data_IF_238879959104
#
_entry.id   IF_238879959104
#
_cell.length_a   1.000
_cell.length_b   1.000
_cell.length_c   1.000
_cell.angle_alpha   90.00
_cell.angle_beta   90.00
_cell.angle_gamma   90.00
#
_symmetry.space_group_name_H-M   'P 1'
#
loop_
_entity.id
_entity.type
_entity.pdbx_description
1 polymer ?
#
# COMPACT_ATOMS: atom_id res chain seq x y z
N UNK A 1 49.16 -13.39 3.99
CA UNK A 1 49.45 -13.12 5.42
C UNK A 1 47.89 -13.80 6.07
N UNK A 2 47.98 -14.37 7.29
CA UNK A 2 47.02 -15.25 7.49
C UNK A 2 46.25 -13.95 8.34
N UNK A 3 44.82 -14.21 8.06
CA UNK A 3 43.32 -13.70 8.47
C UNK A 3 43.66 -12.53 9.71
N UNK A 4 44.17 -13.37 10.82
CA UNK A 4 44.61 -12.79 12.30
C UNK A 4 46.22 -11.88 11.73
N UNK A 5 47.16 -11.63 11.31
CA UNK A 5 47.90 -10.86 11.39
C UNK A 5 47.67 -9.82 10.46
N UNK A 6 46.44 -9.75 9.76
CA UNK A 6 45.95 -9.14 8.89
C UNK A 6 44.40 -8.13 9.85
N UNK A 7 43.98 -8.41 11.27
CA UNK A 7 43.19 -8.11 11.94
C UNK A 7 43.83 -7.85 12.91
N UNK A 8 45.28 -8.09 13.46
CA UNK A 8 45.91 -7.57 14.56
C UNK A 8 46.77 -6.19 13.90
N UNK A 9 46.80 -6.00 13.11
CA UNK A 9 47.61 -4.79 12.11
C UNK A 9 46.45 -3.84 12.16
N UNK A 10 45.37 -4.14 11.26
CA UNK A 10 44.22 -3.09 11.16
C UNK A 10 43.33 -2.30 12.70
N UNK A 11 44.00 -3.31 13.64
CA UNK A 11 43.31 -3.17 15.01
C UNK A 11 43.57 -1.93 16.00
N UNK A 12 45.85 -2.16 15.65
CA UNK A 12 46.87 -1.40 15.98
C UNK A 12 46.65 -0.20 14.94
N UNK A 13 46.37 -0.03 14.01
CA UNK A 13 45.38 1.06 13.03
C UNK A 13 44.79 1.76 13.36
N UNK A 14 43.75 1.58 14.53
CA UNK A 14 42.37 2.50 14.94
C UNK A 14 43.17 3.30 15.72
N UNK A 15 42.83 5.04 15.76
CA UNK A 15 43.33 6.23 16.52
C UNK A 15 41.96 6.00 17.49
N UNK A 16 42.70 5.78 18.83
CA UNK A 16 42.11 5.95 20.08
C UNK A 16 41.07 6.74 20.41
N UNK A 17 40.50 7.97 19.24
CA UNK A 17 39.25 8.17 19.16
C UNK A 17 38.35 7.87 18.34
N UNK A 18 38.64 6.46 17.47
CA UNK A 18 38.14 5.71 16.38
C UNK A 18 37.64 4.41 17.98
N UNK A 19 38.36 4.07 18.28
CA UNK A 19 37.98 3.15 19.48
C UNK A 19 36.65 3.81 20.17
N UNK A 20 37.07 5.49 20.79
CA UNK A 20 35.96 5.97 21.32
C UNK A 20 34.81 5.85 20.64
N UNK A 21 34.77 6.13 19.60
CA UNK A 21 33.45 6.07 18.92
C UNK A 21 32.63 4.91 18.55
N UNK A 22 33.28 3.65 18.15
CA UNK A 22 32.84 2.41 18.29
C UNK A 22 32.44 1.81 19.30
N UNK A 23 32.84 2.00 20.89
CA UNK A 23 33.00 1.66 22.17
C UNK A 23 31.45 2.62 22.57
N UNK A 24 31.15 4.01 22.16
CA UNK A 24 30.02 4.75 22.00
C UNK A 24 28.90 4.13 21.59
N UNK A 25 29.18 3.98 20.21
CA UNK A 25 28.02 3.31 19.36
C UNK A 25 27.56 1.63 19.87
N UNK A 26 28.40 0.72 20.29
CA UNK A 26 27.99 -0.67 21.26
C UNK A 26 27.59 -0.16 22.48
N UNK A 27 27.78 0.81 23.10
CA UNK A 27 27.32 1.28 24.42
C UNK A 27 25.45 2.11 24.05
N UNK A 28 25.84 2.46 23.33
CA UNK A 28 24.39 3.56 23.05
C UNK A 28 22.95 1.88 22.21
N UNK A 29 23.61 0.91 21.83
CA UNK A 29 22.92 -0.18 21.32
C UNK A 29 22.22 -0.89 22.88
N UNK A 30 23.67 -1.09 23.93
CA UNK A 30 22.97 -1.94 25.04
C UNK A 30 22.07 -0.62 25.81
N UNK A 31 22.56 0.39 25.91
CA UNK A 31 21.61 1.29 26.51
C UNK A 31 20.08 1.67 25.86
N UNK A 32 19.82 1.74 24.52
CA UNK A 32 18.97 1.28 23.90
C UNK A 32 17.82 -0.11 23.87
N UNK A 33 18.50 -1.33 23.83
CA UNK A 33 18.11 -2.67 24.35
C UNK A 33 17.30 -2.57 25.67
N UNK A 34 17.96 -1.89 27.05
CA UNK A 34 17.72 -2.06 28.32
C UNK A 34 16.68 -0.99 28.17
N UNK A 35 16.67 -0.15 27.69
CA UNK A 35 15.95 0.97 27.79
C UNK A 35 14.51 0.70 27.35
N UNK A 36 14.40 0.15 26.58
CA UNK A 36 13.46 -0.88 26.13
C UNK A 36 12.69 -1.70 26.53
N UNK A 37 13.87 -2.62 27.51
CA UNK A 37 13.06 -3.54 28.05
C UNK A 37 12.44 -3.17 29.54
N UNK A 38 13.06 -2.16 30.12
CA UNK A 38 12.53 -0.68 30.69
C UNK A 38 11.60 -0.48 31.34
N UNK A 39 11.03 0.05 29.54
CA UNK A 39 9.88 0.84 29.51
C UNK A 39 8.77 -0.10 28.69
N UNK A 40 9.27 -1.42 28.43
CA UNK A 40 7.61 -2.12 27.55
C UNK A 40 6.70 -2.57 29.22
N UNK A 41 5.87 -2.14 29.03
CA UNK A 41 4.88 -2.25 29.81
C UNK A 41 4.48 -3.92 30.00
N UNK A 42 4.38 -4.13 31.13
CA UNK A 42 4.32 -5.64 31.41
C UNK A 42 2.81 -5.65 32.06
N UNK A 43 1.96 -6.18 31.15
CA UNK A 43 0.62 -6.18 31.48
C UNK A 43 0.24 -7.21 31.14
N UNK A 44 -0.79 -8.41 31.82
CA UNK A 44 -1.18 -9.77 31.89
C UNK A 44 -2.16 -9.21 31.01
N UNK A 45 -2.09 -10.60 29.55
CA UNK A 45 -2.74 -10.28 28.28
C UNK A 45 -4.41 -11.25 29.23
N UNK A 46 -5.72 -9.95 28.43
CA UNK A 46 -6.98 -10.66 28.96
C UNK A 46 -7.73 -10.34 27.50
N UNK A 47 -7.57 -11.78 26.94
CA UNK A 47 -8.24 -12.35 25.76
C UNK A 47 -9.63 -12.24 25.40
N UNK A 48 -10.65 -12.02 26.44
CA UNK A 48 -11.63 -13.02 26.34
C UNK A 48 -12.75 -12.01 27.70
N UNK A 49 -13.91 -11.49 27.25
CA UNK A 49 -14.51 -11.73 26.22
C UNK A 49 -13.70 -10.39 25.27
N UNK A 50 -14.01 -10.49 23.91
CA UNK A 50 -13.92 -9.39 22.97
C UNK A 50 -14.96 -9.07 22.03
N UNK A 51 -15.04 -7.48 22.07
CA UNK A 51 -16.19 -7.59 21.12
C UNK A 51 -15.32 -7.45 19.64
N UNK A 52 -16.43 -7.39 18.26
CA UNK A 52 -16.13 -7.32 16.82
C UNK A 52 -15.49 -6.18 16.72
N UNK A 53 -15.66 -4.92 17.35
CA UNK A 53 -15.18 -3.31 16.84
C UNK A 53 -13.62 -3.55 17.81
N UNK A 54 -13.75 -4.41 18.94
CA UNK A 54 -12.25 -4.64 19.77
C UNK A 54 -11.56 -5.12 18.92
N UNK A 55 -11.73 -6.30 18.07
CA UNK A 55 -10.88 -7.41 17.05
C UNK A 55 -10.51 -6.68 15.98
N UNK A 56 -11.58 -5.76 15.87
CA UNK A 56 -11.40 -4.83 14.13
C UNK A 56 -10.02 -3.31 14.63
N UNK A 57 -10.03 -3.29 15.61
CA UNK A 57 -8.73 -1.87 16.03
C UNK A 57 -7.65 -3.04 16.45
N UNK A 58 -7.57 -3.92 16.53
CA UNK A 58 -6.15 -4.99 16.79
C UNK A 58 -5.97 -5.00 15.34
N UNK A 59 -6.68 -4.94 14.04
CA UNK A 59 -6.19 -5.39 13.02
C UNK A 59 -5.18 -4.26 12.34
N UNK A 60 -6.62 -2.75 12.80
CA UNK A 60 -5.86 -1.49 12.35
C UNK A 60 -6.62 -0.51 13.14
N UNK A 61 -6.15 0.79 12.91
CA UNK A 61 -6.70 2.11 13.49
C UNK A 61 -8.47 2.22 13.15
N UNK A 62 -8.35 2.46 11.79
CA UNK A 62 -9.78 2.54 10.81
C UNK A 62 -10.49 1.74 10.78
N UNK A 63 -10.26 0.25 11.00
CA UNK A 63 -11.13 -0.60 11.32
C UNK A 63 -12.43 -0.42 12.12
N UNK A 64 -12.25 -0.12 12.86
CA UNK A 64 -13.69 -0.14 13.81
C UNK A 64 -14.91 0.92 13.08
N UNK A 65 -14.27 2.20 12.73
CA UNK A 65 -15.21 2.50 11.88
C UNK A 65 -16.05 2.21 10.84
N UNK A 66 -15.16 1.44 9.55
CA UNK A 66 -14.90 0.28 8.60
C UNK A 66 -16.07 -1.24 9.26
N UNK A 67 -15.55 -1.28 10.10
CA UNK A 67 -16.63 -2.53 10.72
C UNK A 67 -18.28 -2.37 11.17
N UNK A 68 -17.97 -1.03 11.81
CA UNK A 68 -19.67 -0.30 12.49
C UNK A 68 -20.56 -0.16 10.91
N UNK A 69 -19.30 0.53 10.15
CA UNK A 69 -20.17 1.06 8.66
C UNK A 69 -20.86 -0.40 7.95
N UNK A 70 -20.21 -1.26 7.72
CA UNK A 70 -21.05 -2.20 7.20
C UNK A 70 -21.89 -3.39 7.98
N UNK A 71 -21.91 -3.35 9.39
CA UNK A 71 -22.65 -4.20 10.01
C UNK A 71 -24.15 -3.49 9.92
N UNK A 72 -23.74 -1.68 10.11
CA UNK A 72 -24.78 -0.80 9.94
C UNK A 72 -25.37 -1.08 8.35
N UNK A 73 -24.83 -1.45 7.39
CA UNK A 73 -25.12 -1.05 6.01
C UNK A 73 -25.49 -2.78 5.43
N UNK A 74 -25.28 -3.69 6.18
CA UNK A 74 -25.91 -5.17 6.00
C UNK A 74 -27.01 -5.06 6.98
N UNK A 75 -27.30 -4.61 8.06
CA UNK A 75 -28.65 -4.60 8.80
C UNK A 75 -29.50 -3.55 8.69
N UNK A 76 -29.29 -2.69 7.44
CA UNK A 76 -30.25 -2.33 6.43
C UNK A 76 -30.59 -1.05 7.84
N UNK A 77 -29.92 -0.32 8.50
CA UNK A 77 -29.60 1.15 9.09
C UNK A 77 -29.55 1.72 8.50
N UNK A 78 -28.41 1.66 7.68
CA UNK A 78 -27.97 2.43 6.96
C UNK A 78 -28.22 2.49 5.18
N UNK A 79 -28.76 2.77 4.37
CA UNK A 79 -29.32 3.04 3.08
C UNK A 79 -28.12 2.73 2.18
N UNK A 80 -28.48 2.27 0.91
CA UNK A 80 -27.32 2.55 -0.17
C UNK A 80 -26.92 4.27 -0.33
N UNK A 81 -27.53 4.85 -0.55
CA UNK A 81 -28.13 6.61 -0.89
C UNK A 81 -27.03 6.80 0.84
N UNK A 82 -26.57 6.07 1.46
CA UNK A 82 -25.85 7.18 3.26
C UNK A 82 -26.88 7.21 4.02
N UNK A 83 -28.08 7.39 4.06
CA UNK A 83 -29.47 7.52 5.07
C UNK A 83 -29.12 6.61 5.80
N UNK A 84 -29.75 7.01 6.69
CA UNK A 84 -30.22 6.49 8.17
C UNK A 84 -31.69 5.75 8.01
N UNK A 85 -32.13 4.93 8.28
CA UNK A 85 -33.14 3.93 8.44
C UNK A 85 -33.38 4.09 10.08
N UNK A 86 -34.72 4.86 10.12
CA UNK A 86 -35.23 4.71 11.42
C UNK A 86 -36.25 3.60 11.84
N UNK A 87 -36.71 3.10 10.77
CA UNK A 87 -37.47 2.69 11.07
C UNK A 87 -37.06 0.70 10.94
N UNK A 88 -35.62 0.78 10.50
CA UNK A 88 -35.02 -0.75 10.33
C UNK A 88 -34.57 -1.23 11.45
N UNK A 89 -35.41 -2.26 12.55
CA UNK A 89 -34.57 -2.79 14.04
C UNK A 89 -33.04 -3.80 14.01
N UNK A 90 -32.32 -3.46 13.73
CA UNK A 90 -31.03 -3.74 13.70
C UNK A 90 -30.78 -4.10 15.27
N UNK A 91 -29.80 -5.63 15.30
CA UNK A 91 -29.66 -6.13 16.33
C UNK A 91 -28.85 -4.95 17.84
N UNK A 92 -29.02 -5.20 18.76
CA UNK A 92 -27.88 -4.40 19.78
C UNK A 92 -26.76 -3.96 19.65
N UNK A 93 -26.84 -2.35 19.11
CA UNK A 93 -25.19 -1.74 18.27
C UNK A 93 -24.25 -1.86 19.22
N UNK A 94 -22.98 -2.17 19.82
CA UNK A 94 -22.32 -1.69 20.69
C UNK A 94 -22.00 -0.13 21.19
N UNK A 95 -21.52 0.40 21.57
CA UNK A 95 -21.47 1.71 21.93
C UNK A 95 -20.52 2.36 20.65
N UNK A 96 -19.45 1.87 20.58
CA UNK A 96 -18.86 2.73 19.22
C UNK A 96 -19.76 2.56 18.35
N UNK A 97 -20.49 1.54 17.72
CA UNK A 97 -21.12 1.54 17.11
C UNK A 97 -22.47 2.27 16.78
N UNK A 98 -22.82 2.88 17.53
CA UNK A 98 -24.07 3.41 17.94
C UNK A 98 -23.75 5.51 17.96
N UNK A 99 -22.10 5.51 18.58
CA UNK A 99 -21.71 6.92 17.97
C UNK A 99 -21.73 7.00 16.89
N UNK A 100 -21.00 6.20 16.04
CA UNK A 100 -21.24 6.18 14.26
C UNK A 100 -22.16 6.42 13.81
N UNK A 101 -23.25 5.34 14.10
CA UNK A 101 -24.44 5.76 13.50
C UNK A 101 -24.98 7.00 13.55
N UNK A 102 -24.47 7.79 14.96
CA UNK A 102 -25.15 9.04 14.97
C UNK A 102 -24.24 10.39 14.19
N UNK A 103 -23.08 9.74 13.86
CA UNK A 103 -22.29 10.85 13.01
C UNK A 103 -23.15 10.38 11.84
N UNK A 104 -23.30 9.30 11.03
CA UNK A 104 -23.67 8.91 10.07
C UNK A 104 -25.58 9.77 10.17
N UNK A 105 -26.12 9.83 11.12
CA UNK A 105 -27.11 10.77 10.57
C UNK A 105 -26.72 12.11 10.66
N UNK A 106 -26.28 12.37 11.38
CA UNK A 106 -25.49 14.29 11.28
C UNK A 106 -24.95 14.36 9.80
N UNK A 107 -24.74 13.95 9.20
CA UNK A 107 -24.05 13.71 7.59
C UNK A 107 -24.47 12.48 6.72
N UNK A 108 -25.65 12.57 6.12
CA UNK A 108 -25.41 11.72 4.91
C UNK A 108 -25.00 11.74 3.74
N UNK A 109 -23.91 12.62 3.97
CA UNK A 109 -22.46 12.72 2.31
C UNK A 109 -21.06 12.37 3.32
N UNK A 110 -21.29 11.16 4.79
CA UNK A 110 -20.11 11.05 5.06
C UNK A 110 -19.08 10.26 4.66
N UNK A 111 -17.82 10.56 4.96
CA UNK A 111 -16.56 9.71 4.06
C UNK A 111 -15.97 8.86 5.29
N UNK A 112 -15.23 7.52 4.93
CA UNK A 112 -14.83 6.87 5.88
C UNK A 112 -13.47 7.57 6.81
N UNK A 113 -12.90 8.19 5.68
CA UNK A 113 -11.74 9.42 6.34
C UNK A 113 -11.92 9.95 7.35
N UNK A 114 -13.51 10.98 7.50
CA UNK A 114 -14.06 11.74 7.76
C UNK A 114 -14.86 11.50 9.05
N UNK A 115 -15.36 10.41 9.07
CA UNK A 115 -15.91 9.29 10.34
C UNK A 115 -14.60 8.81 11.29
N UNK A 116 -13.48 8.92 10.68
CA UNK A 116 -12.34 8.28 10.97
C UNK A 116 -12.13 9.67 11.99
N UNK A 117 -11.55 10.39 11.31
CA UNK A 117 -11.13 12.34 11.92
C UNK A 117 -12.22 12.38 13.51
N UNK A 118 -13.47 12.30 13.11
CA UNK A 118 -15.00 12.54 14.09
C UNK A 118 -14.82 11.54 15.29
N UNK A 119 -14.69 10.08 15.01
CA UNK A 119 -13.86 9.49 15.72
C UNK A 119 -12.74 9.07 16.47
N UNK A 120 -11.70 10.13 16.33
CA UNK A 120 -10.58 10.08 17.11
C UNK A 120 -10.48 9.88 19.06
N UNK A 121 -11.15 10.41 19.44
CA UNK A 121 -11.67 10.39 21.07
C UNK A 121 -12.04 8.94 21.48
N UNK A 122 -13.02 8.49 20.79
CA UNK A 122 -13.34 6.66 20.86
C UNK A 122 -12.43 5.92 20.56
N UNK A 123 -11.50 6.01 19.62
CA UNK A 123 -10.66 5.47 19.07
C UNK A 123 -9.58 5.51 20.24
N UNK A 124 -8.97 6.39 20.55
CA UNK A 124 -8.45 6.86 21.76
C UNK A 124 -9.12 6.19 23.12
N UNK A 125 -9.83 6.38 23.43
CA UNK A 125 -10.59 5.64 24.31
C UNK A 125 -10.38 3.75 24.48
N UNK A 126 -10.75 3.47 22.98
CA UNK A 126 -10.50 1.57 22.74
C UNK A 126 -9.02 1.32 22.51
N UNK A 127 -7.96 1.99 22.20
CA UNK A 127 -6.47 1.87 22.50
C UNK A 127 -6.55 1.83 23.88
N UNK A 128 -6.69 2.82 24.76
CA UNK A 128 -6.32 2.77 26.71
C UNK A 128 -7.31 1.60 26.96
N UNK A 129 -8.24 1.23 26.64
CA UNK A 129 -8.90 0.03 27.37
C UNK A 129 -7.75 -1.72 26.68
N UNK A 130 -7.83 -1.47 25.34
CA UNK A 130 -6.93 -2.58 24.87
C UNK A 130 -5.68 -2.64 24.97
N UNK A 131 -4.73 -1.55 25.39
CA UNK A 131 -3.93 -0.96 26.38
C UNK A 131 -3.77 -2.06 27.49
N UNK A 132 -5.03 -1.59 28.79
CA UNK A 132 -5.03 -1.56 29.72
C UNK A 132 -5.44 -3.76 29.61
N UNK A 133 -5.55 -4.47 28.98
CA UNK A 133 -6.45 -5.64 28.70
C UNK A 133 -4.69 -6.13 28.31
N UNK A 134 -3.78 -5.49 27.40
CA UNK A 134 -2.25 -6.06 27.20
C UNK A 134 -2.25 -6.49 25.92
N UNK A 135 -3.50 -5.76 25.04
CA UNK A 135 -3.47 -6.67 23.60
C UNK A 135 -2.63 -5.21 22.66
N UNK A 136 -2.41 -4.10 22.93
CA UNK A 136 -1.83 -3.10 22.30
C UNK A 136 -1.02 -2.47 23.11
N UNK A 137 -0.26 -1.83 22.79
CA UNK A 137 0.69 -0.62 23.20
C UNK A 137 0.28 0.89 23.32
N UNK A 138 -0.05 1.78 23.45
CA UNK A 138 -0.38 3.24 22.98
C UNK A 138 1.12 3.51 22.40
N UNK A 139 0.08 4.86 21.33
CA UNK A 139 1.14 5.88 20.88
C UNK A 139 2.27 6.27 21.90
N UNK A 140 1.34 6.77 23.13
CA UNK A 140 2.26 7.32 24.27
C UNK A 140 3.63 6.39 24.81
N UNK A 141 3.03 4.58 24.73
CA UNK A 141 4.33 4.18 25.44
C UNK A 141 5.21 3.37 24.09
N UNK A 142 4.55 3.44 22.66
CA UNK A 142 5.38 3.42 21.62
C UNK A 142 6.82 4.53 21.39
N UNK A 143 6.32 5.70 21.56
CA UNK A 143 7.18 6.94 21.83
C UNK A 143 8.15 7.08 22.78
N UNK A 144 7.50 6.46 23.82
CA UNK A 144 8.49 6.37 25.01
C UNK A 144 9.75 4.94 24.72
N UNK A 145 9.64 4.32 24.21
CA UNK A 145 10.28 3.21 23.51
C UNK A 145 11.29 3.71 22.67
N UNK A 146 10.96 4.63 21.43
CA UNK A 146 11.55 5.25 20.39
C UNK A 146 12.68 6.48 21.49
N UNK A 147 12.10 6.81 22.35
CA UNK A 147 13.20 8.08 22.50
C UNK A 147 14.68 7.46 23.25
N UNK A 148 14.22 6.15 23.91
CA UNK A 148 15.89 5.06 23.91
C UNK A 148 16.73 5.11 22.68
N UNK A 149 16.35 5.38 21.31
CA UNK A 149 17.29 5.34 20.28
C UNK A 149 17.91 6.96 20.12
N UNK A 150 17.79 7.65 20.69
CA UNK A 150 18.01 9.20 20.85
C UNK A 150 19.73 9.22 21.20
N UNK A 151 20.10 8.99 22.35
CA UNK A 151 21.61 8.51 22.23
C UNK A 151 22.14 7.94 20.71
N UNK A 152 21.34 7.21 20.88
CA UNK A 152 22.12 6.17 19.30
C UNK A 152 22.40 7.01 18.35
N UNK A 153 21.10 7.60 17.83
CA UNK A 153 21.03 8.87 16.46
C UNK A 153 21.82 10.00 16.94
N UNK A 154 22.28 10.60 17.82
CA UNK A 154 23.40 11.62 18.35
C UNK A 154 24.78 11.04 18.07
N UNK A 155 24.72 9.88 18.58
CA UNK A 155 26.26 9.41 18.82
C UNK A 155 26.62 9.03 16.84
N UNK A 156 25.30 8.63 16.27
CA UNK A 156 25.45 8.04 15.03
C UNK A 156 26.02 9.59 13.87
N UNK A 157 25.24 10.19 14.70
CA UNK A 157 25.73 11.68 14.03
C UNK A 157 27.03 12.79 14.41
N UNK A 158 27.47 12.37 15.14
CA UNK A 158 28.79 13.04 15.74
C UNK A 158 29.79 11.86 14.30
N UNK A 159 29.27 10.47 14.81
CA UNK A 159 30.17 9.56 13.71
C UNK A 159 30.22 9.97 12.30
N UNK A 160 29.38 10.47 12.04
CA UNK A 160 29.06 11.52 10.36
C UNK A 160 29.96 12.62 10.46
N UNK A 161 29.32 13.42 11.60
CA UNK A 161 30.73 14.70 11.49
C UNK A 161 32.11 14.59 11.75
N UNK A 162 32.40 13.44 12.36
CA UNK A 162 33.93 12.91 12.69
C UNK A 162 34.30 12.00 11.21
N UNK A 163 33.65 11.23 10.61
CA UNK A 163 34.22 11.08 9.54
C UNK A 163 34.66 11.52 8.44
N UNK A 164 33.14 12.90 8.12
CA UNK A 164 33.90 14.08 7.60
C UNK A 164 35.06 14.82 7.80
N UNK A 165 35.46 15.15 9.01
CA UNK A 165 36.86 15.64 9.29
C UNK A 165 38.13 14.53 8.95
N UNK A 166 37.71 13.46 9.49
CA UNK A 166 38.90 13.02 9.12
C UNK A 166 39.31 12.62 7.61
N UNK A 167 38.19 12.56 6.77
CA UNK A 167 38.18 12.83 5.21
C UNK A 167 39.10 14.25 4.93
N UNK A 168 38.84 15.42 5.69
CA UNK A 168 39.52 16.14 5.37
C UNK A 168 41.39 16.10 5.56
N UNK A 169 41.49 15.96 6.74
CA UNK A 169 43.17 15.59 7.23
C UNK A 169 43.64 14.33 6.67
N UNK A 170 43.13 13.26 5.55
CA UNK A 170 43.33 12.27 4.88
C UNK A 170 44.71 12.46 3.70
N UNK A 171 44.78 14.03 3.72
CA UNK A 171 45.90 14.37 2.51
C UNK A 171 46.87 14.48 3.54
N UNK A 172 47.30 14.82 4.47
CA UNK A 172 48.32 15.28 5.23
C UNK A 172 48.53 13.97 6.39
N UNK A 173 47.85 13.30 6.71
CA UNK A 173 48.00 12.12 7.63
C UNK A 173 46.95 10.90 7.10
N UNK A 174 47.85 10.18 6.00
CA UNK A 174 47.14 8.83 5.78
C UNK A 174 47.06 7.84 6.50
N UNK A 175 47.73 8.07 7.95
CA UNK A 175 47.18 7.32 9.19
C UNK A 175 45.74 7.22 9.44
N UNK A 176 45.05 7.78 9.18
CA UNK A 176 43.54 7.95 9.87
C UNK A 176 42.68 7.06 8.80
N UNK A 177 42.97 6.57 7.26
CA UNK A 177 42.30 5.74 6.34
C UNK A 177 42.12 5.41 7.09
N UNK A 178 42.36 3.90 7.60
CA UNK A 178 41.93 2.70 8.60
C UNK A 178 40.55 3.64 9.37
N UNK A 179 41.19 4.02 10.38
CA UNK A 179 40.16 5.03 11.50
C UNK A 179 38.95 5.20 10.68
N UNK A 180 38.54 6.26 9.44
CA UNK A 180 37.89 6.46 8.88
C UNK A 180 36.96 5.34 8.12
N UNK A 181 37.45 4.21 7.30
CA UNK A 181 36.71 2.99 7.22
C UNK A 181 35.86 2.34 7.91
N UNK A 182 36.89 2.61 9.30
CA UNK A 182 36.28 1.98 10.12
C UNK A 182 34.97 2.09 10.63
N UNK A 183 34.80 3.80 11.11
CA UNK A 183 33.76 4.50 11.39
C UNK A 183 32.92 4.36 10.64
N UNK A 184 32.94 4.98 9.23
CA UNK A 184 31.94 4.67 7.81
C UNK A 184 31.49 3.57 8.00
N UNK A 185 32.29 2.14 7.91
CA UNK A 185 31.06 0.89 7.96
C UNK A 185 30.53 0.71 9.07
N UNK A 186 31.25 1.00 10.46
CA UNK A 186 30.26 0.73 11.39
C UNK A 186 29.07 1.69 11.61
N UNK A 187 28.81 2.79 11.27
CA UNK A 187 27.72 3.80 11.32
C UNK A 187 26.98 3.27 10.22
N UNK A 188 27.26 3.09 8.88
CA UNK A 188 26.85 2.40 7.62
C UNK A 188 25.76 1.44 8.39
N UNK A 189 26.39 0.14 8.46
CA UNK A 189 26.12 -1.30 9.27
C UNK A 189 24.85 -0.67 10.58
N UNK A 190 25.31 0.14 11.27
CA UNK A 190 24.60 0.59 12.55
C UNK A 190 22.92 0.75 11.67
N UNK A 191 23.21 2.21 11.38
CA UNK A 191 22.37 2.63 10.31
C UNK A 191 21.20 1.84 9.68
N UNK A 192 21.65 1.03 8.52
CA UNK A 192 20.84 -0.16 8.15
C UNK A 192 20.27 -1.38 8.41
N UNK A 193 21.40 -1.93 9.88
CA UNK A 193 20.40 -3.19 10.21
C UNK A 193 20.09 -2.74 12.00
N UNK A 194 20.99 -1.97 12.38
CA UNK A 194 20.17 -1.59 14.29
C UNK A 194 19.05 -0.56 14.30
N UNK A 195 19.16 0.76 13.63
CA UNK A 195 18.63 1.52 13.76
C UNK A 195 17.03 1.73 13.59
N UNK A 196 16.39 0.61 12.51
CA UNK A 196 15.21 0.69 12.03
C UNK A 196 14.55 -0.79 12.88
N UNK A 197 15.27 -1.23 13.68
CA UNK A 197 14.35 -2.31 14.78
C UNK A 197 14.32 -1.39 16.16
N UNK A 198 15.54 -0.31 16.55
CA UNK A 198 15.18 0.56 17.44
C UNK A 198 14.07 1.21 17.44
N UNK A 199 13.84 2.10 16.11
CA UNK A 199 12.48 2.98 16.09
C UNK A 199 11.47 1.57 15.54
N UNK A 200 11.37 0.92 15.10
CA UNK A 200 10.29 0.17 14.57
C UNK A 200 9.74 -0.47 16.62
N UNK A 201 8.25 0.21 16.76
CA UNK A 201 7.67 -0.29 17.79
C UNK A 201 6.51 -0.34 17.09
N UNK A 202 6.43 -2.13 17.50
CA UNK A 202 4.41 -2.23 16.79
C UNK A 202 3.59 -2.42 18.03
N UNK A 203 2.56 -1.89 17.26
CA UNK A 203 1.37 -1.55 17.73
C UNK A 203 1.09 -2.71 18.90
N UNK A 204 0.55 -3.85 18.18
CA UNK A 204 0.20 -5.02 18.58
C UNK A 204 1.06 -5.74 19.47
N UNK A 205 0.74 -5.96 20.87
CA UNK A 205 1.46 -7.05 21.50
C UNK A 205 1.75 -8.49 21.22
N UNK A 206 2.38 -9.73 21.55
CA UNK A 206 2.46 -10.26 21.11
C UNK A 206 1.35 -11.38 21.52
N UNK A 207 0.54 -10.94 22.76
CA UNK A 207 -0.75 -11.42 22.91
C UNK A 207 -1.53 -10.96 21.90
N UNK A 208 -1.80 -9.89 21.40
CA UNK A 208 -2.47 -9.12 20.86
C UNK A 208 -2.73 -10.20 19.08
N UNK A 209 -1.25 -10.00 18.88
CA UNK A 209 -1.35 -10.74 16.49
C UNK A 209 -1.40 -12.12 17.55
N UNK A 210 -1.56 -12.82 18.51
CA UNK A 210 -1.86 -14.22 18.56
C UNK A 210 -3.64 -14.16 18.63
N UNK A 211 -4.23 -13.30 19.55
CA UNK A 211 -5.65 -13.45 19.10
C UNK A 211 -6.20 -13.55 18.00
N UNK A 212 -5.96 -12.04 17.68
CA UNK A 212 -5.84 -11.76 15.85
C UNK A 212 -5.92 -12.87 15.10
N UNK A 213 -4.68 -13.47 14.53
CA UNK A 213 -4.49 -14.63 13.99
C UNK A 213 -4.95 -15.88 14.31
N UNK A 214 -5.82 -16.00 15.89
CA UNK A 214 -5.95 -17.19 15.96
C UNK A 214 -7.58 -17.09 15.72
N UNK A 215 -8.37 -16.06 15.72
CA UNK A 215 -9.54 -15.56 14.95
C UNK A 215 -10.18 -15.31 13.64
N UNK A 216 -9.00 -15.08 13.05
CA UNK A 216 -8.57 -15.16 11.50
C UNK A 216 -8.35 -16.27 11.48
N UNK A 217 -7.91 -17.65 11.82
CA UNK A 217 -8.10 -18.53 11.32
C UNK A 217 -9.08 -19.71 11.62
N UNK A 218 -9.90 -19.03 12.84
CA UNK A 218 -11.22 -19.90 13.36
C UNK A 218 -12.03 -19.24 11.85
N UNK A 219 -12.41 -18.20 12.07
CA UNK A 219 -13.12 -17.80 11.16
C UNK A 219 -12.65 -17.59 9.63
N UNK A 220 -11.81 -18.59 9.01
CA UNK A 220 -11.73 -18.43 7.92
C UNK A 220 -12.31 -18.14 6.51
N UNK A 221 -13.50 -19.05 7.17
CA UNK A 221 -14.93 -19.27 6.18
C UNK A 221 -15.42 -18.09 5.83
N UNK A 222 -15.43 -16.95 6.72
CA UNK A 222 -15.71 -15.40 7.02
C UNK A 222 -14.89 -14.67 5.39
N UNK A 223 -14.05 -15.59 5.06
CA UNK A 223 -13.03 -14.40 3.81
C UNK A 223 -13.59 -14.08 2.74
N UNK A 224 -13.49 -12.51 2.71
CA UNK A 224 -14.14 -12.31 1.45
C UNK A 224 -13.78 -13.08 0.06
N UNK A 225 -12.31 -13.69 -0.08
CA UNK A 225 -11.57 -14.34 -1.16
C UNK A 225 -12.54 -15.73 -1.21
N UNK A 226 -13.56 -16.48 -0.49
CA UNK A 226 -13.92 -17.57 -0.42
C UNK A 226 -15.50 -17.04 -0.57
N UNK A 227 -15.74 -15.95 -0.88
CA UNK A 227 -17.27 -15.64 -1.16
C UNK A 227 -18.06 -16.32 -0.49
N UNK A 228 -17.97 -16.08 1.31
CA UNK A 228 -19.21 -16.24 2.10
C UNK A 228 -20.09 -15.36 1.14
N UNK A 229 -21.17 -17.06 1.70
CA UNK A 229 -23.23 -16.51 1.77
C UNK A 229 -23.59 -15.47 3.13
N UNK A 230 -22.85 -14.18 2.66
CA UNK A 230 -23.83 -12.83 3.59
C UNK A 230 -25.06 -13.02 3.64
N UNK A 231 -25.98 -13.28 2.89
CA UNK A 231 -27.30 -12.93 3.08
C UNK A 231 -27.75 -14.52 4.05
N UNK A 232 -26.53 -15.94 4.15
CA UNK A 232 -27.29 -16.44 4.80
C UNK A 232 -26.41 -16.16 6.19
N UNK A 233 -25.37 -15.75 6.27
CA UNK A 233 -24.75 -15.35 7.74
C UNK A 233 -25.24 -13.94 8.51
N UNK A 234 -25.86 -13.20 7.93
CA UNK A 234 -26.61 -12.16 8.40
C UNK A 234 -25.85 -10.57 8.54
N UNK A 235 -25.66 -9.74 9.37
CA UNK A 235 -24.80 -8.46 9.35
C UNK A 235 -23.90 -8.60 10.20
N UNK A 236 -24.26 -9.57 11.12
CA UNK A 236 -23.05 -9.47 12.08
C UNK A 236 -21.93 -10.43 11.51
N UNK A 237 -22.18 -11.08 10.67
CA UNK A 237 -21.26 -12.04 9.84
C UNK A 237 -20.59 -11.03 9.05
N UNK A 238 -21.04 -10.18 8.69
CA UNK A 238 -20.84 -9.04 7.94
C UNK A 238 -19.26 -8.48 8.58
N UNK A 239 -20.20 -7.61 9.68
CA UNK A 239 -19.45 -6.75 10.53
C UNK A 239 -18.25 -7.56 10.73
N UNK A 240 -18.48 -8.97 11.22
CA UNK A 240 -17.18 -10.23 11.71
C UNK A 240 -16.29 -10.21 10.13
N UNK A 241 -16.94 -10.28 9.43
CA UNK A 241 -15.63 -11.11 8.46
C UNK A 241 -14.87 -8.99 7.89
N UNK A 242 -15.49 -8.35 7.97
CA UNK A 242 -15.01 -6.84 7.90
C UNK A 242 -13.81 -6.38 8.97
N UNK A 243 -14.23 -6.71 10.00
CA UNK A 243 -13.44 -6.69 11.27
C UNK A 243 -12.05 -7.44 11.19
N UNK A 244 -12.16 -8.52 10.22
CA UNK A 244 -10.72 -9.77 10.72
C UNK A 244 -10.46 -9.45 9.28
N UNK A 245 -10.87 -9.81 7.99
CA UNK A 245 -10.25 -9.42 6.76
C UNK A 245 -9.86 -8.36 5.55
N UNK A 246 -11.13 -7.45 6.44
CA UNK A 246 -10.66 -6.10 5.30
C UNK A 246 -12.01 -5.22 5.30
N UNK A 247 -12.20 -4.62 4.13
CA UNK A 247 -12.96 -3.97 3.77
C UNK A 247 -13.70 -4.78 2.66
N UNK A 248 -13.65 -6.38 2.13
CA UNK A 248 -14.11 -7.08 0.93
C UNK A 248 -15.04 -7.35 1.21
N UNK A 249 -15.67 -7.55 2.06
CA UNK A 249 -17.02 -8.13 2.70
C UNK A 249 -18.22 -7.10 2.34
N UNK A 250 -17.52 -5.94 2.59
CA UNK A 250 -18.39 -4.82 2.68
C UNK A 250 -18.26 -4.25 0.95
N UNK A 251 -17.77 -4.38 -0.14
CA UNK A 251 -17.60 -4.22 -1.45
C UNK A 251 -18.38 -4.89 -2.01
N UNK A 252 -17.96 -6.60 -1.35
CA UNK A 252 -19.19 -7.94 -1.91
C UNK A 252 -20.93 -7.45 -1.93
N UNK A 253 -21.56 -6.69 -0.75
CA UNK A 253 -22.44 -6.61 -0.72
C UNK A 253 -23.13 -5.31 -1.30
N UNK A 254 -22.47 -4.26 -1.39
CA UNK A 254 -22.64 -3.23 -1.79
C UNK A 254 -21.38 -1.91 -2.13
N UNK A 255 -21.05 -2.33 -3.19
CA UNK A 255 -19.75 -1.83 -3.85
C UNK A 255 -20.36 -0.21 -4.49
N UNK A 256 -21.41 0.26 -4.85
CA UNK A 256 -22.10 1.61 -4.63
C UNK A 256 -21.67 2.53 -3.90
N UNK A 257 -22.14 2.11 -2.25
CA UNK A 257 -22.14 2.36 -0.71
C UNK A 257 -20.77 2.70 -0.64
N UNK A 258 -19.78 1.28 -0.82
CA UNK A 258 -17.99 1.37 -0.72
C UNK A 258 -17.79 2.49 -1.24
N UNK A 259 -17.87 2.62 -2.53
CA UNK A 259 -17.55 3.92 -3.29
C UNK A 259 -18.01 5.18 -2.79
N UNK A 260 -19.19 5.46 -2.33
CA UNK A 260 -19.62 7.12 -2.01
C UNK A 260 -19.22 7.55 -0.74
N UNK A 261 -19.00 6.13 0.19
CA UNK A 261 -18.21 6.47 1.70
C UNK A 261 -16.81 6.48 0.99
N UNK A 262 -15.50 6.33 0.40
CA UNK A 262 -14.54 6.56 -0.15
C UNK A 262 -13.66 5.82 0.46
N UNK A 263 -14.48 4.61 0.50
CA UNK A 263 -13.76 3.28 1.26
C UNK A 263 -12.61 2.72 0.06
N UNK A 264 -11.28 2.69 1.19
CA UNK A 264 -10.44 1.63 0.61
C UNK A 264 -10.76 0.38 -0.28
N UNK A 265 -10.16 0.34 -1.50
CA UNK A 265 -9.84 -0.91 -2.14
C UNK A 265 -9.74 -2.46 -1.17
N UNK A 266 -10.18 -3.39 -1.29
CA UNK A 266 -9.64 -4.72 -0.57
C UNK A 266 -8.30 -5.33 -1.29
N UNK A 267 -6.73 -4.42 -1.08
CA UNK A 267 -5.87 -5.66 -1.22
C UNK A 267 -5.37 -6.35 -0.03
N UNK A 268 -6.45 -7.68 -0.24
CA UNK A 268 -5.99 -9.05 0.80
C UNK A 268 -5.05 -9.84 -0.08
N UNK A 269 -3.36 -9.56 -0.35
CA UNK A 269 -3.06 -10.83 -1.27
C UNK A 269 -2.96 -11.81 -0.34
N UNK A 270 -3.15 -13.14 -0.99
CA UNK A 270 -3.56 -14.50 -0.90
C UNK A 270 -3.64 -15.30 -2.08
N UNK A 271 -2.98 -16.12 -2.90
CA UNK A 271 -3.03 -16.93 -3.70
C UNK A 271 -4.00 -18.34 -3.51
N UNK A 272 -5.09 -18.14 -4.84
CA UNK A 272 -4.95 -19.18 -5.76
C UNK A 272 -6.00 -19.49 -7.30
N UNK A 273 -5.07 -19.69 -8.37
CA UNK A 273 -5.87 -19.71 -9.23
C UNK A 273 -7.40 -18.97 -10.10
N UNK A 274 -6.84 -18.14 -11.02
CA UNK A 274 -7.87 -17.87 -12.03
C UNK A 274 -7.62 -16.19 -12.92
N UNK A 275 -6.79 -16.23 -13.29
CA UNK A 275 -6.82 -14.57 -13.82
C UNK A 275 -6.52 -13.52 -13.58
N UNK A 276 -5.33 -13.06 -12.70
CA UNK A 276 -4.82 -11.72 -12.58
C UNK A 276 -4.94 -10.82 -13.27
N UNK A 277 -6.15 -9.79 -13.69
CA UNK A 277 -5.85 -8.82 -13.97
C UNK A 277 -6.48 -7.41 -12.33
N UNK A 278 -5.11 -6.97 -12.17
CA UNK A 278 -5.18 -6.19 -10.82
C UNK A 278 -5.24 -5.10 -11.52
N UNK A 279 -6.69 -4.51 -11.92
CA UNK A 279 -6.80 -2.79 -11.95
C UNK A 279 -6.57 -1.90 -11.18
N UNK A 280 -6.07 -1.21 -11.91
CA UNK A 280 -5.68 0.06 -10.48
C UNK A 280 -6.82 1.46 -10.93
N UNK A 281 -8.10 1.15 -11.64
CA UNK A 281 -8.76 2.44 -12.01
C UNK A 281 -9.98 2.20 -10.92
N UNK A 282 -9.30 3.29 -9.77
CA UNK A 282 -10.73 3.48 -8.93
C UNK A 282 -10.51 4.49 -8.01
N UNK A 283 -11.93 5.56 -7.93
CA UNK A 283 -12.03 6.80 -7.12
C UNK A 283 -11.33 6.55 -5.84
N UNK A 284 -11.44 5.85 -5.01
CA UNK A 284 -10.79 5.66 -3.97
C UNK A 284 -9.77 5.68 -3.42
N UNK A 285 -8.34 6.35 -3.00
CA UNK A 285 -7.62 6.14 -2.92
C UNK A 285 -6.57 4.79 -2.19
N UNK A 286 -7.15 3.44 -2.53
CA UNK A 286 -6.66 2.46 -2.35
C UNK A 286 -5.93 1.96 -3.51
N UNK A 287 -5.53 2.50 -4.48
CA UNK A 287 -4.62 2.24 -5.32
C UNK A 287 -2.90 1.82 -4.82
N UNK A 288 -2.86 1.01 -6.30
CA UNK A 288 -1.06 1.08 -6.10
C UNK A 288 -0.51 2.25 -5.39
N UNK A 289 0.46 2.37 -4.12
CA UNK A 289 0.57 4.06 -3.97
C UNK A 289 2.04 3.91 -5.46
N UNK A 290 2.15 4.65 -6.25
CA UNK A 290 3.12 5.11 -6.75
C UNK A 290 4.75 4.58 -6.12
N UNK A 291 5.66 4.18 -6.36
CA UNK A 291 6.76 3.81 -5.97
C UNK A 291 7.34 5.08 -6.18
N UNK A 292 8.21 5.60 -5.26
CA UNK A 292 8.91 7.03 -5.86
C UNK A 292 10.51 6.58 -6.29
N UNK A 293 10.05 7.40 -7.69
CA UNK A 293 10.72 6.68 -9.22
C UNK A 293 12.78 6.80 -8.64
N UNK A 294 13.11 6.24 -7.73
CA UNK A 294 14.60 6.27 -7.83
C UNK A 294 15.27 5.42 -7.84
N UNK A 295 16.57 5.41 -7.75
CA UNK A 295 17.42 4.13 -8.13
C UNK A 295 17.37 3.21 -7.10
N UNK A 296 17.06 3.24 -6.04
CA UNK A 296 16.89 2.09 -4.96
C UNK A 296 15.62 1.53 -4.75
N UNK A 297 14.28 2.29 -5.13
CA UNK A 297 12.88 1.59 -5.45
C UNK A 297 13.04 0.50 -6.73
N UNK A 298 13.64 1.06 -8.26
CA UNK A 298 14.18 -0.07 -8.58
C UNK A 298 14.89 -0.88 -8.57
N UNK A 299 15.98 -1.01 -7.70
CA UNK A 299 16.82 -1.93 -7.10
C UNK A 299 15.55 -2.94 -6.40
N UNK A 300 15.16 -2.27 -5.47
CA UNK A 300 14.59 -3.44 -4.78
C UNK A 300 12.97 -3.98 -5.59
N UNK A 301 12.71 -3.13 -6.44
CA UNK A 301 11.31 -3.63 -7.80
C UNK A 301 12.26 -4.66 -8.28
N UNK A 302 13.32 -4.70 -8.92
CA UNK A 302 14.05 -5.45 -9.56
C UNK A 302 14.32 -6.52 -8.91
N UNK A 303 14.76 -6.72 -7.92
CA UNK A 303 15.07 -7.89 -6.78
C UNK A 303 13.97 -8.62 -6.77
N UNK A 304 12.61 -8.34 -6.45
CA UNK A 304 11.42 -8.64 -6.45
C UNK A 304 10.77 -9.62 -7.00
N UNK A 305 10.91 -8.60 -8.82
CA UNK A 305 10.67 -9.08 -9.76
C UNK A 305 11.04 -10.41 -10.13
N UNK A 306 12.45 -10.60 -9.84
CA UNK A 306 13.29 -11.66 -10.14
C UNK A 306 13.57 -12.81 -9.18
N UNK A 307 12.67 -12.69 -7.86
CA UNK A 307 12.00 -13.73 -7.14
C UNK A 307 11.28 -14.06 -7.61
N UNK A 308 9.95 -13.36 -7.50
CA UNK A 308 8.77 -13.90 -8.26
C UNK A 308 8.82 -14.51 -9.63
N UNK A 309 9.57 -14.26 -10.76
CA UNK A 309 9.86 -14.88 -12.16
C UNK A 309 10.55 -16.55 -11.70
N UNK A 310 11.26 -16.28 -10.73
CA UNK A 310 12.08 -18.10 -10.09
C UNK A 310 10.77 -19.02 -9.83
N UNK A 311 9.44 -18.28 -9.13
CA UNK A 311 8.91 -19.29 -8.62
C UNK A 311 7.41 -19.35 -9.47
N UNK A 312 7.28 -18.61 -10.98
CA UNK A 312 6.19 -18.52 -12.17
C UNK A 312 6.85 -19.26 -13.25
N UNK A 313 6.40 -20.03 -13.60
CA UNK A 313 6.08 -20.97 -14.58
C UNK A 313 6.10 -20.32 -16.05
N UNK A 314 5.73 -19.22 -16.10
CA UNK A 314 4.90 -18.03 -17.36
C UNK A 314 5.74 -16.63 -17.30
N UNK A 315 5.88 -15.81 -18.27
CA UNK A 315 6.29 -14.95 -18.47
C UNK A 315 5.41 -13.73 -17.10
N UNK A 316 6.51 -12.94 -16.56
CA UNK A 316 5.80 -11.57 -15.77
C UNK A 316 5.61 -10.81 -16.54
N UNK A 317 4.52 -10.30 -16.68
CA UNK A 317 4.26 -8.39 -17.28
C UNK A 317 3.78 -7.72 -15.75
N UNK A 318 4.40 -6.59 -15.98
CA UNK A 318 4.01 -5.32 -15.15
C UNK A 318 3.78 -4.14 -16.04
N UNK A 319 2.40 -3.64 -14.97
CA UNK A 319 1.27 -2.73 -15.48
C UNK A 319 2.05 -1.24 -14.69
N UNK A 320 1.93 0.00 -15.85
CA UNK A 320 2.26 1.07 -15.34
C UNK A 320 0.84 1.62 -15.09
N UNK A 321 1.20 2.51 -13.61
CA UNK A 321 -0.08 3.15 -13.07
C UNK A 321 -0.43 4.03 -13.25
N UNK A 322 -1.87 4.49 -12.98
CA UNK A 322 -2.16 6.16 -12.46
C UNK A 322 -1.56 6.29 -11.48
N UNK A 323 -1.16 7.58 -11.24
CA UNK A 323 -0.60 8.25 -10.18
C UNK A 323 -0.87 9.73 -9.87
N UNK A 324 -1.73 10.53 -8.93
CA UNK A 324 -1.88 11.44 -8.80
C UNK A 324 -1.30 12.27 -8.03
N UNK A 325 0.04 11.20 -7.39
CA UNK A 325 1.23 12.26 -6.53
C UNK A 325 2.33 11.76 -7.46
N UNK A 326 3.54 12.91 -7.88
CA UNK A 326 4.24 12.97 -7.72
C UNK A 326 5.74 12.81 -6.40
N UNK A 327 6.49 11.67 -6.50
CA UNK A 327 7.15 11.88 -5.18
C UNK A 327 8.85 13.33 -5.50
N UNK A 328 8.88 14.13 -4.68
CA UNK A 328 9.30 15.19 -4.69
C UNK A 328 10.99 14.32 -4.72
N UNK A 329 11.29 12.75 -4.26
CA UNK A 329 12.47 12.28 -4.32
C UNK A 329 13.03 11.28 -5.48
N UNK A 330 11.61 11.70 -6.40
CA UNK A 330 12.14 10.78 -8.18
C UNK A 330 13.64 11.22 -8.63
N UNK A 331 14.06 11.02 -9.41
CA UNK A 331 15.12 11.14 -9.78
C UNK A 331 15.14 10.64 -10.77
N UNK A 332 14.02 9.92 -11.65
CA UNK A 332 13.98 8.89 -12.77
C UNK A 332 12.58 9.73 -13.22
N UNK A 333 11.99 9.88 -14.44
CA UNK A 333 11.10 9.77 -14.96
C UNK A 333 10.49 8.45 -15.23
N UNK A 334 9.11 8.57 -15.74
CA UNK A 334 8.35 7.23 -16.00
C UNK A 334 8.93 6.25 -16.82
N UNK A 335 9.13 7.05 -17.82
CA UNK A 335 9.81 6.26 -19.14
C UNK A 335 11.27 5.65 -19.15
N UNK A 336 12.18 6.88 -18.20
CA UNK A 336 13.54 6.16 -17.63
C UNK A 336 13.73 4.89 -16.76
N UNK A 337 12.40 5.20 -16.01
CA UNK A 337 12.07 4.01 -14.71
C UNK A 337 11.78 2.91 -15.20
N UNK A 338 10.50 2.48 -16.14
CA UNK A 338 9.98 1.30 -16.83
C UNK A 338 11.11 1.27 -17.75
N UNK A 339 11.90 1.47 -18.57
CA UNK A 339 13.21 1.48 -19.37
C UNK A 339 13.83 0.44 -18.77
N UNK A 340 14.55 1.26 -17.80
CA UNK A 340 15.86 0.66 -16.84
C UNK A 340 15.17 -0.42 -15.95
N UNK A 341 14.05 -0.86 -15.08
CA UNK A 341 13.13 -1.79 -14.75
C UNK A 341 13.42 -3.15 -15.97
N UNK A 342 12.47 -2.96 -16.99
CA UNK A 342 12.74 -3.65 -18.35
C UNK A 342 14.26 -4.78 -18.83
N UNK A 343 14.79 -3.39 -19.13
CA UNK A 343 16.51 -3.64 -19.35
C UNK A 343 17.01 -4.63 -18.33
N UNK A 344 16.70 -4.48 -16.71
CA UNK A 344 17.88 -5.05 -15.70
C UNK A 344 17.24 -6.64 -15.25
N UNK A 345 15.93 -6.61 -15.85
CA UNK A 345 14.76 -7.81 -15.21
C UNK A 345 14.63 -8.78 -16.64
N UNK A 346 14.52 -7.82 -17.28
CA UNK A 346 13.58 -8.73 -18.79
C UNK A 346 12.38 -8.94 -18.91
N UNK A 347 11.16 -8.68 -17.91
CA UNK A 347 10.41 -8.37 -17.43
C UNK A 347 9.23 -7.88 -18.67
N UNK A 348 7.83 -8.16 -18.98
CA UNK A 348 7.16 -7.96 -20.07
C UNK A 348 6.35 -6.71 -19.17
N UNK A 349 5.75 -5.70 -20.45
CA UNK A 349 4.95 -4.87 -19.45
C UNK A 349 3.85 -5.05 -19.96
N UNK A 350 2.25 -4.55 -19.35
CA UNK A 350 0.85 -3.97 -19.51
C UNK A 350 1.22 -2.87 -19.92
N UNK A 351 1.04 -2.50 -21.00
CA UNK A 351 1.05 -0.96 -21.01
C UNK A 351 -0.98 -0.44 -21.11
N UNK A 352 -0.88 0.29 -19.68
CA UNK A 352 -2.36 0.74 -20.02
C UNK A 352 -2.18 1.87 -20.58
N UNK A 353 -2.50 2.27 -21.58
CA UNK A 353 -2.74 3.66 -22.33
C UNK A 353 -3.85 4.68 -21.45
N UNK A 354 -4.66 4.58 -20.87
CA UNK A 354 -5.36 5.38 -20.44
C UNK A 354 -4.63 5.84 -18.94
N UNK A 355 -3.67 4.89 -18.33
CA UNK A 355 -2.97 5.41 -17.11
C UNK A 355 -2.10 6.62 -18.11
N UNK A 356 -1.96 6.55 -19.02
CA UNK A 356 -0.50 7.59 -19.91
C UNK A 356 -1.36 8.20 -20.15
N UNK A 357 -2.13 8.25 -20.85
CA UNK A 357 -3.04 9.80 -20.59
C UNK A 357 -3.04 10.53 -19.63
N UNK A 358 -4.12 10.04 -18.51
CA UNK A 358 -4.19 10.72 -16.97
C UNK A 358 -3.49 10.94 -16.47
N UNK A 359 -2.13 10.47 -16.31
CA UNK A 359 -0.68 10.40 -16.17
C UNK A 359 -0.26 12.03 -16.57
N UNK A 360 -0.30 12.01 -18.12
CA UNK A 360 0.32 13.37 -18.98
C UNK A 360 -0.93 14.37 -18.76
N UNK A 361 -2.16 13.88 -18.88
CA UNK A 361 -3.25 15.40 -18.64
C UNK A 361 -2.91 15.73 -17.22
N UNK A 362 -2.92 15.22 -16.06
CA UNK A 362 -3.02 15.36 -14.77
C UNK A 362 -1.13 16.20 -14.56
N UNK A 363 -0.22 16.27 -15.07
CA UNK A 363 0.60 16.75 -15.21
C UNK A 363 1.00 18.04 -16.43
N UNK A 364 0.23 18.53 -16.96
CA UNK A 364 -0.26 19.46 -18.15
C UNK A 364 1.34 19.09 -19.42
N UNK A 365 1.20 17.67 -19.51
CA UNK A 365 1.95 16.86 -20.19
C UNK A 365 1.39 16.09 -21.47
N UNK A 366 2.09 16.56 -22.84
CA UNK A 366 1.89 16.14 -23.98
C UNK A 366 1.15 14.26 -24.14
N UNK A 367 0.56 13.75 -23.79
CA UNK A 367 0.28 11.78 -24.07
C UNK A 367 1.04 11.54 -24.76
N UNK A 368 1.27 11.81 -25.94
CA UNK A 368 1.64 10.96 -27.08
C UNK A 368 3.34 11.28 -27.27
N UNK A 369 3.71 12.56 -26.82
CA UNK A 369 5.24 12.66 -26.07
C UNK A 369 5.36 11.51 -25.17
N UNK A 370 4.60 11.06 -24.18
CA UNK A 370 5.11 10.55 -23.09
C UNK A 370 5.13 9.14 -23.52
N UNK A 371 4.25 8.76 -24.53
CA UNK A 371 3.97 7.23 -24.82
C UNK A 371 5.38 7.09 -25.56
N UNK A 372 5.90 8.13 -26.15
CA UNK A 372 6.89 7.91 -27.94
C UNK A 372 8.12 7.53 -26.44
N UNK A 373 8.13 8.00 -25.50
CA UNK A 373 9.37 7.75 -24.64
C UNK A 373 9.16 6.12 -23.71
N UNK A 374 7.97 5.54 -23.72
CA UNK A 374 7.96 4.50 -23.09
C UNK A 374 8.67 3.24 -24.19
N UNK A 375 9.41 2.33 -23.50
CA UNK A 375 9.76 1.34 -24.00
C UNK A 375 8.95 0.18 -24.64
N UNK A 376 8.24 0.97 -25.52
CA UNK A 376 6.91 -0.01 -26.04
C UNK A 376 7.26 -1.45 -26.76
N UNK A 377 8.46 -1.60 -27.00
CA UNK A 377 8.96 -3.17 -27.82
C UNK A 377 8.51 -4.24 -26.70
N UNK A 378 8.71 -3.80 -25.54
CA UNK A 378 8.20 -4.73 -24.47
C UNK A 378 7.02 -5.40 -23.72
N UNK A 379 6.28 -4.40 -24.23
CA UNK A 379 4.77 -4.62 -24.20
C UNK A 379 4.38 -5.87 -24.68
N UNK A 380 3.67 -6.84 -24.00
CA UNK A 380 2.81 -7.77 -24.19
C UNK A 380 1.21 -7.63 -24.55
N UNK A 381 1.11 -7.10 -23.66
CA UNK A 381 -0.48 -6.74 -24.30
C UNK A 381 -0.78 -4.89 -23.40
N UNK A 382 -1.99 -4.19 -24.11
CA UNK A 382 -2.29 -3.33 -23.48
C UNK A 382 -3.48 -2.82 -23.43
N UNK A 383 -3.73 -1.95 -22.08
CA UNK A 383 -5.21 -2.05 -21.28
C UNK A 383 -5.62 -0.62 -22.47
N UNK A 384 -6.62 -0.91 -22.53
CA UNK A 384 -7.67 0.15 -22.81
C UNK A 384 -8.70 1.01 -21.78
N UNK A 385 -9.08 2.15 -21.54
CA UNK A 385 -9.83 2.43 -20.37
C UNK A 385 -10.10 3.89 -20.55
N UNK A 386 -11.50 4.32 -19.80
CA UNK A 386 -12.16 5.49 -19.84
C UNK A 386 -12.43 5.90 -18.29
N UNK A 387 -12.29 7.42 -18.53
CA UNK A 387 -12.44 8.10 -17.18
C UNK A 387 -13.18 9.46 -17.54
N UNK A 388 -13.00 10.38 -16.20
CA UNK A 388 -13.89 11.47 -16.28
C UNK A 388 -13.20 12.82 -15.91
N UNK A 389 -13.34 13.53 -15.84
CA UNK A 389 -12.77 15.34 -15.33
C UNK A 389 -13.05 15.30 -13.91
N UNK A 390 -12.33 15.22 -13.13
CA UNK A 390 -12.71 15.28 -11.62
C UNK A 390 -12.57 17.38 -11.47
N UNK A 391 -12.78 17.29 -10.57
CA UNK A 391 -12.23 19.49 -10.14
C UNK A 391 -11.31 19.57 -10.34
N UNK A 392 -10.23 18.66 -9.73
CA UNK A 392 -8.73 19.54 -10.19
C UNK A 392 -8.00 18.20 -10.78
N UNK A 393 -8.25 17.36 -11.35
CA UNK A 393 -7.75 16.13 -11.74
C UNK A 393 -8.65 15.48 -12.93
N UNK A 394 -7.83 14.87 -13.83
CA UNK A 394 -8.37 13.46 -14.27
C UNK A 394 -8.63 12.15 -13.96
N UNK A 395 -9.33 11.90 -13.37
CA UNK A 395 -9.82 10.20 -12.78
C UNK A 395 -9.95 9.31 -14.13
N UNK A 396 -8.95 8.73 -13.91
CA UNK A 396 -8.63 7.10 -14.93
C UNK A 396 -10.12 6.34 -14.36
N UNK A 397 -11.04 6.20 -14.16
CA UNK A 397 -12.07 5.75 -13.37
C UNK A 397 -12.36 4.24 -13.56
N UNK A 398 -11.86 3.82 -14.96
CA UNK A 398 -12.66 2.46 -15.49
C UNK A 398 -14.06 2.02 -15.72
N UNK A 399 -14.60 3.18 -15.33
CA UNK A 399 -15.91 3.42 -15.57
C UNK A 399 -17.14 3.77 -16.01
N UNK A 400 -16.18 5.07 -16.94
CA UNK A 400 -16.23 6.05 -17.93
C UNK A 400 -16.16 5.27 -19.56
N UNK A 401 -16.81 5.82 -20.85
CA UNK A 401 -16.19 5.67 -21.98
C UNK A 401 -14.49 5.97 -22.46
N UNK A 402 -14.06 5.22 -23.21
CA UNK A 402 -12.66 5.53 -23.55
C UNK A 402 -12.84 7.05 -23.96
N UNK A 403 -12.08 7.63 -23.95
CA UNK A 403 -12.09 9.26 -24.64
C UNK A 403 -11.01 8.96 -26.04
N UNK A 404 -11.58 9.96 -26.96
CA UNK A 404 -11.16 9.71 -28.92
C UNK A 404 -9.52 9.95 -28.03
N UNK A 405 -8.86 10.86 -27.18
CA UNK A 405 -7.33 10.98 -27.24
C UNK A 405 -6.81 9.99 -26.80
N UNK A 406 -7.66 8.84 -25.95
CA UNK A 406 -6.80 7.23 -25.40
C UNK A 406 -7.04 6.53 -26.94
N UNK A 407 -7.86 6.92 -27.89
CA UNK A 407 -8.02 5.76 -28.83
C UNK A 407 -6.61 6.23 -30.16
N UNK A 408 -6.90 8.20 -30.14
CA UNK A 408 -5.35 8.21 -30.66
C UNK A 408 -3.91 7.86 -30.14
N UNK A 409 -3.91 7.77 -28.49
CA UNK A 409 -2.81 6.45 -28.25
C UNK A 409 -2.99 4.62 -28.23
N UNK A 410 -3.79 4.71 -28.46
CA UNK A 410 -4.05 3.12 -29.45
C UNK A 410 -3.60 3.23 -30.39
N UNK A 411 -4.01 4.12 -31.46
CA UNK A 411 -3.17 4.09 -32.96
C UNK A 411 -1.78 4.42 -32.62
N UNK A 412 -1.47 5.53 -31.88
CA UNK A 412 -0.18 5.78 -31.94
C UNK A 412 0.83 4.87 -31.34
N UNK A 413 0.28 3.41 -30.55
CA UNK A 413 1.06 2.85 -29.66
C UNK A 413 0.81 1.37 -30.92
N UNK A 414 0.30 1.02 -31.79
CA UNK A 414 0.21 0.27 -32.88
C UNK A 414 0.85 0.46 -34.04
N UNK A 415 1.21 1.64 -34.13
CA UNK A 415 2.46 2.57 -35.15
C UNK A 415 3.88 2.11 -34.80
N UNK A 416 3.72 1.31 -33.86
CA UNK A 416 5.43 1.49 -33.08
C UNK A 416 5.47 0.03 -32.51
N UNK A 417 4.68 -0.83 -32.54
CA UNK A 417 4.02 -2.27 -32.07
C UNK A 417 2.92 -3.09 -32.11
N UNK A 418 3.27 -4.17 -32.60
CA UNK A 418 2.83 -5.51 -32.83
C UNK A 418 2.01 -6.31 -31.18
N UNK A 419 0.96 -5.07 -30.89
CA UNK A 419 0.10 -5.54 -29.55
C UNK A 419 -0.74 -5.90 -29.20
N UNK A 420 -1.32 -6.89 -28.44
CA UNK A 420 -3.30 -6.82 -28.29
C UNK A 420 -3.38 -5.87 -27.22
N UNK A 421 -4.84 -5.45 -27.39
CA UNK A 421 -5.63 -4.55 -26.52
C UNK A 421 -6.63 -4.97 -25.89
N UNK A 422 -7.19 -4.79 -24.65
CA UNK A 422 -7.98 -5.39 -23.79
C UNK A 422 -8.84 -3.86 -23.05
N UNK A 423 -10.30 -4.08 -24.03
CA UNK A 423 -10.84 -2.84 -22.74
C UNK A 423 -11.13 -3.54 -21.40
N UNK A 424 -10.65 -2.27 -20.49
CA UNK A 424 -10.66 -2.71 -18.96
C UNK A 424 -12.02 -2.11 -18.13
N UNK A 425 -12.81 -2.73 -17.73
CA UNK A 425 -14.27 -2.03 -17.54
C UNK A 425 -14.44 -2.87 -16.08
N UNK A 426 -13.70 -1.73 -15.01
CA UNK A 426 -14.58 -1.90 -13.40
C UNK A 426 -15.56 -2.35 -13.17
N UNK A 427 -16.66 -1.45 -13.51
CA UNK A 427 -18.06 -0.95 -12.77
C UNK A 427 -18.82 -0.31 -13.82
N UNK A 428 -19.81 0.22 -13.89
CA UNK A 428 -20.83 0.86 -14.47
C UNK A 428 -21.27 0.37 -15.94
N UNK A 429 -20.90 -0.53 -16.24
CA UNK A 429 -21.53 -2.03 -17.40
C UNK A 429 -22.60 -0.97 -18.21
N UNK A 430 -22.32 -0.02 -19.07
CA UNK A 430 -23.50 -0.23 -20.02
C UNK A 430 -24.06 -1.25 -21.16
N UNK A 431 -25.07 -1.26 -21.39
CA UNK A 431 -25.84 -1.88 -22.31
C UNK A 431 -24.47 -2.48 -23.27
N UNK A 432 -25.38 -3.33 -23.50
CA UNK A 432 -24.25 -4.24 -24.68
C UNK A 432 -24.01 -3.71 -26.04
N UNK A 433 -25.06 -2.78 -26.71
CA UNK A 433 -24.43 -1.94 -27.99
C UNK A 433 -23.69 -0.90 -27.67
N UNK A 434 -23.89 -0.59 -26.61
CA UNK A 434 -22.52 0.75 -26.31
C UNK A 434 -21.26 0.21 -25.60
N UNK A 435 -20.75 -0.90 -25.16
CA UNK A 435 -19.75 -1.78 -24.99
C UNK A 435 -19.51 -2.27 -26.32
N UNK A 436 -20.04 -2.62 -27.37
CA UNK A 436 -19.47 -3.13 -28.73
C UNK A 436 -19.31 -2.10 -29.36
N UNK A 437 -19.78 -0.88 -29.52
CA UNK A 437 -19.52 0.72 -29.37
C UNK A 437 -17.97 0.43 -29.62
N UNK A 438 -17.67 0.72 -28.36
CA UNK A 438 -16.81 0.79 -27.72
C UNK A 438 -15.07 -0.11 -27.48
N UNK A 439 -15.35 -1.23 -27.93
CA UNK A 439 -14.87 -2.43 -28.69
C UNK A 439 -14.45 -2.60 -30.10
N UNK A 440 -15.26 -2.01 -30.42
CA UNK A 440 -15.15 -2.02 -32.21
C UNK A 440 -14.21 -0.44 -32.25
N UNK A 441 -14.44 0.47 -31.66
CA UNK A 441 -13.82 1.79 -31.53
C UNK A 441 -12.30 1.48 -31.31
N UNK A 442 -11.85 0.58 -30.36
CA UNK A 442 -10.45 0.12 -30.23
C UNK A 442 -10.03 -0.50 -31.48
N UNK A 443 -10.80 -1.36 -32.11
CA UNK A 443 -10.22 -2.43 -32.72
C UNK A 443 -10.07 -1.06 -33.97
N UNK A 444 -10.83 -0.62 -34.04
CA UNK A 444 -10.89 0.14 -35.39
C UNK A 444 -9.26 1.73 -35.13
N UNK A 445 -9.09 2.00 -34.11
CA UNK A 445 -7.97 2.41 -33.75
C UNK A 445 -6.44 1.85 -33.60
N UNK A 446 -7.17 0.37 -33.72
CA UNK A 446 -5.46 -0.14 -33.59
C UNK A 446 -5.56 -1.15 -35.01
N UNK A 447 -5.93 -0.68 -35.66
CA UNK A 447 -5.81 -1.20 -37.67
C UNK A 447 -6.87 -2.68 -37.85
N UNK A 448 -7.84 -3.09 -36.49
CA UNK A 448 -8.11 -4.29 -36.90
C UNK A 448 -9.67 -4.23 -38.02
N UNK A 449 -10.50 -5.47 -37.77
CA UNK A 449 -11.60 -5.26 -38.42
C UNK A 449 -12.71 -5.27 -36.96
N UNK A 450 -13.47 -4.92 -37.31
CA UNK A 450 -14.71 -5.19 -36.15
C UNK A 450 -15.16 -6.27 -35.24
N UNK A 451 -14.81 -6.25 -34.19
CA UNK A 451 -14.85 -7.60 -33.48
C UNK A 451 -16.20 -8.02 -32.66
N UNK A 452 -17.14 -7.11 -33.00
CA UNK A 452 -18.30 -7.26 -32.17
C UNK A 452 -19.59 -7.92 -33.20
N UNK A 453 -18.99 -8.44 -34.52
CA UNK A 453 -20.61 -8.48 -35.44
C UNK A 453 -20.95 -9.62 -35.18
N UNK A 454 -20.57 -10.58 -34.60
CA UNK A 454 -21.46 -11.95 -34.25
C UNK A 454 -21.98 -11.79 -32.85
N UNK A 455 -21.42 -10.54 -31.75
CA UNK A 455 -22.01 -10.47 -30.80
C UNK A 455 -23.28 -9.66 -30.77
N UNK A 456 -23.21 -9.12 -31.80
CA UNK A 456 -24.32 -7.62 -32.35
C UNK A 456 -25.52 -8.98 -32.39
N UNK A 457 -25.23 -9.91 -33.08
CA UNK A 457 -26.48 -10.83 -33.45
C UNK A 457 -27.36 -11.22 -32.53
N UNK A 458 -26.83 -11.51 -31.46
CA UNK A 458 -26.84 -12.40 -30.57
C UNK A 458 -27.75 -11.48 -29.43
N UNK A 459 -27.24 -10.31 -29.10
CA UNK A 459 -27.38 -9.96 -27.87
C UNK A 459 -27.82 -8.29 -28.19
N UNK A 460 -28.36 -7.41 -29.59
CA UNK A 460 -28.96 -6.58 -29.74
C UNK A 460 -29.89 -7.12 -30.93
#
# INVERSE_FOLDING_TARGET
>A
MPIEDLIERYVEAITALGYGYLAALATTIVFAVAWRAATTPRRRAVTEPISVIELAFLRSDIAPVVTSLAGLRASGRVTADGRVDRDASGPETDRFTARVLERVTADPQHTVPGLYTESSEDLAALEEQLSRRGLVRTSAERARMRWGAAPSIMVMALGVGYSVYLATQLTEHPVYTVTLMAIVTATVLYGTLVLPHLLGANRLTRAGRRLLASRQHEMAYLEPAKKPAFDTYGPAAVAMSVALFGTGALWAIDADYSTSVQLAGSSSGGADGGGCGASCGGDGGGGCSAVPRTREALAVLAANIERTRRELPVPLALENIASFVEWPESDLSESEFLTELVERTGVLLVLDVANVYANARNRGRDPLRELARLPVEQVAYSHVAGGREGEDFYHDTHTDRTPPEVLDLVTALRERTDTPFMLERDGRFPPAAELFDELDAIAAAAGAAPITTGAREVWV
#
